data_IF_254648844862
#
_entry.id   IF_254648844862
#
_cell.length_a   1.000
_cell.length_b   1.000
_cell.length_c   1.000
_cell.angle_alpha   90.00
_cell.angle_beta   90.00
_cell.angle_gamma   90.00
#
_symmetry.space_group_name_H-M   'P 1'
#
loop_
_entity.id
_entity.type
_entity.pdbx_description
1 polymer ?
#
# COMPACT_ATOMS: atom_id res chain seq x y z
N UNK A 1 -3.33 29.54 -14.73
CA UNK A 1 -4.66 29.59 -16.03
C UNK A 1 -3.89 29.66 -17.27
N UNK A 2 -5.04 28.99 -18.09
CA UNK A 2 -4.94 28.61 -19.01
C UNK A 2 -5.79 30.06 -20.09
N UNK A 3 -4.94 30.62 -20.87
CA UNK A 3 -5.48 31.83 -21.68
C UNK A 3 -5.35 31.52 -23.67
N UNK A 4 -6.63 31.45 -24.05
CA UNK A 4 -6.90 30.96 -25.15
C UNK A 4 -7.88 32.06 -26.03
N UNK A 5 -7.17 32.58 -26.55
CA UNK A 5 -7.16 33.60 -28.12
C UNK A 5 -6.27 33.67 -29.17
N UNK A 6 -6.87 33.73 -30.72
CA UNK A 6 -6.05 34.14 -31.72
C UNK A 6 -5.22 35.33 -31.43
N UNK A 7 -6.17 36.36 -30.95
CA UNK A 7 -5.59 37.56 -31.07
C UNK A 7 -4.72 37.83 -29.86
N UNK A 8 -3.15 38.27 -30.01
CA UNK A 8 -1.77 38.09 -29.33
C UNK A 8 -1.86 39.06 -27.96
N UNK A 9 -2.50 40.64 -28.68
CA UNK A 9 -3.00 41.37 -27.58
C UNK A 9 -4.18 40.79 -26.58
N UNK A 10 -5.05 40.66 -26.94
CA UNK A 10 -5.82 39.72 -26.34
C UNK A 10 -4.98 39.19 -25.32
N UNK A 11 -4.62 37.85 -25.66
CA UNK A 11 -3.77 37.09 -24.68
C UNK A 11 -2.81 37.85 -23.54
N UNK A 12 -2.44 38.96 -24.11
CA UNK A 12 -1.46 39.98 -23.59
C UNK A 12 -1.99 40.69 -22.56
N UNK A 13 -3.27 41.15 -22.62
CA UNK A 13 -4.19 41.53 -21.63
C UNK A 13 -4.96 40.76 -20.66
N UNK A 14 -4.78 39.87 -21.15
CA UNK A 14 -5.43 38.49 -19.72
C UNK A 14 -4.29 38.30 -19.12
N UNK A 15 -3.19 38.32 -19.76
CA UNK A 15 -2.42 37.96 -18.61
C UNK A 15 -1.68 38.94 -17.78
N UNK A 16 -1.68 40.52 -18.14
CA UNK A 16 -1.34 41.74 -17.09
C UNK A 16 -2.09 42.01 -16.38
N UNK A 17 -4.00 41.48 -16.76
CA UNK A 17 -4.72 41.46 -15.42
C UNK A 17 -4.52 39.90 -14.23
N UNK A 18 -3.52 38.98 -15.00
CA UNK A 18 -3.88 38.01 -13.94
C UNK A 18 -2.50 37.68 -13.18
N UNK A 19 -1.22 37.68 -13.85
CA UNK A 19 -0.67 37.71 -13.52
C UNK A 19 0.56 37.93 -12.40
N UNK A 20 -0.09 38.55 -11.25
CA UNK A 20 -0.38 39.42 -10.14
C UNK A 20 -0.59 38.09 -9.20
N UNK A 21 -1.34 36.93 -9.40
CA UNK A 21 -2.22 36.42 -8.41
C UNK A 21 -1.85 34.53 -9.38
N UNK A 22 -1.76 34.66 -11.19
CA UNK A 22 -1.55 33.37 -11.38
C UNK A 22 -0.43 33.25 -12.39
N UNK A 23 -0.25 32.27 -12.73
CA UNK A 23 0.87 31.65 -13.91
C UNK A 23 -0.05 31.50 -14.99
N UNK A 24 -0.04 32.49 -15.47
CA UNK A 24 -0.91 32.38 -17.04
C UNK A 24 -0.05 31.65 -17.93
N UNK A 25 -0.54 30.71 -18.64
CA UNK A 25 0.04 30.30 -20.43
C UNK A 25 -0.96 30.68 -21.32
N UNK A 26 -0.65 30.78 -22.00
CA UNK A 26 -0.97 31.57 -23.58
C UNK A 26 -0.81 30.19 -24.31
N UNK A 27 -1.92 30.25 -25.38
CA UNK A 27 -2.79 29.26 -26.50
C UNK A 27 -2.68 30.39 -27.65
N UNK A 28 -2.56 30.29 -28.78
CA UNK A 28 -2.94 31.47 -29.75
C UNK A 28 -4.37 30.49 -30.75
N UNK A 29 -4.39 29.20 -30.45
CA UNK A 29 -5.85 28.32 -30.84
C UNK A 29 -6.20 26.95 -29.81
N UNK A 30 -7.12 26.84 -30.81
CA UNK A 30 -8.14 25.78 -29.51
C UNK A 30 -6.89 24.29 -29.37
N UNK A 31 -6.46 24.03 -30.93
CA UNK A 31 -5.55 23.23 -31.03
C UNK A 31 -4.37 23.03 -30.28
N UNK A 32 -3.74 24.04 -29.91
CA UNK A 32 -2.38 24.58 -29.23
C UNK A 32 -3.06 24.35 -27.45
N UNK A 33 -4.18 24.88 -27.17
CA UNK A 33 -5.06 24.98 -26.06
C UNK A 33 -4.96 23.26 -25.56
N UNK A 34 -5.37 22.47 -26.74
CA UNK A 34 -5.09 20.84 -26.86
C UNK A 34 -3.95 20.30 -26.25
N UNK A 35 -2.84 20.72 -27.01
CA UNK A 35 -1.70 20.27 -27.03
C UNK A 35 -0.71 20.76 -25.94
N UNK A 36 -0.93 21.83 -25.18
CA UNK A 36 -0.79 22.49 -23.93
C UNK A 36 -1.19 21.14 -22.64
N UNK A 37 -2.61 21.44 -22.50
CA UNK A 37 -3.38 20.57 -21.91
C UNK A 37 -2.86 19.01 -21.45
N UNK A 38 -2.44 18.47 -22.91
CA UNK A 38 -2.39 16.98 -23.00
C UNK A 38 -0.72 16.42 -22.51
N UNK A 39 -0.09 17.79 -21.77
CA UNK A 39 1.11 17.82 -21.59
C UNK A 39 1.69 18.20 -19.83
N UNK A 40 0.31 19.19 -19.41
CA UNK A 40 0.13 20.10 -18.04
C UNK A 40 -1.06 19.77 -17.70
N UNK A 41 -0.59 19.03 -15.74
CA UNK A 41 -1.28 19.02 -15.04
C UNK A 41 -1.83 20.07 -14.08
N UNK A 42 -1.41 21.22 -14.31
CA UNK A 42 -1.40 22.21 -13.34
C UNK A 42 -2.22 23.48 -13.81
N UNK A 43 -3.26 23.21 -15.03
CA UNK A 43 -4.16 23.79 -15.43
C UNK A 43 -5.26 24.16 -14.35
N UNK A 44 -5.48 24.96 -13.33
CA UNK A 44 -6.97 25.03 -12.90
C UNK A 44 -8.33 25.71 -13.47
N UNK A 45 -7.94 26.59 -14.52
CA UNK A 45 -8.92 27.13 -15.34
C UNK A 45 -8.76 27.46 -16.51
N UNK A 46 -9.12 27.96 -17.63
CA UNK A 46 -9.30 27.88 -18.27
C UNK A 46 -9.99 29.09 -19.37
N UNK A 47 -9.56 30.27 -19.77
CA UNK A 47 -10.12 31.38 -20.44
C UNK A 47 -9.75 31.35 -21.64
N UNK A 48 -11.17 30.92 -22.66
CA UNK A 48 -11.57 30.64 -23.97
C UNK A 48 -12.23 31.67 -25.19
N UNK A 49 -11.74 32.58 -25.90
CA UNK A 49 -12.22 32.86 -26.87
C UNK A 49 -12.91 32.59 -27.70
N UNK A 50 -14.02 32.64 -28.05
CA UNK A 50 -15.65 32.33 -28.46
C UNK A 50 -14.80 31.78 -30.06
N UNK A 51 -14.37 33.00 -30.94
CA UNK A 51 -14.30 33.67 -32.34
C UNK A 51 -12.52 33.35 -32.71
N UNK A 52 -12.45 31.82 -32.71
CA UNK A 52 -11.10 31.94 -33.27
C UNK A 52 -11.01 31.01 -34.64
N UNK A 53 -10.24 31.39 -35.64
CA UNK A 53 -10.13 30.77 -36.99
C UNK A 53 -10.09 29.50 -36.95
N UNK A 54 -10.24 28.17 -37.34
CA UNK A 54 -10.39 27.26 -37.78
C UNK A 54 -11.15 26.12 -37.01
N UNK A 55 -10.73 26.09 -35.53
CA UNK A 55 -11.41 25.70 -34.37
C UNK A 55 -11.62 26.67 -33.16
N UNK A 56 -13.26 27.06 -33.64
CA UNK A 56 -13.98 27.70 -32.20
C UNK A 56 -13.43 27.49 -30.88
N UNK A 57 -13.78 28.05 -30.14
CA UNK A 57 -13.92 28.02 -28.83
C UNK A 57 -14.92 26.93 -28.07
N UNK A 58 -16.04 26.75 -28.84
CA UNK A 58 -16.73 25.67 -28.52
C UNK A 58 -16.42 24.44 -28.46
N UNK A 59 -16.02 24.09 -29.90
CA UNK A 59 -15.77 22.92 -30.04
C UNK A 59 -14.51 23.00 -29.33
N UNK A 60 -13.48 23.48 -29.34
CA UNK A 60 -12.31 23.22 -28.62
C UNK A 60 -13.08 23.11 -27.08
N UNK A 61 -13.29 23.67 -26.65
CA UNK A 61 -14.00 22.95 -24.95
C UNK A 61 -14.59 21.76 -25.00
N UNK A 62 -15.47 21.14 -26.07
CA UNK A 62 -16.19 20.00 -25.83
C UNK A 62 -15.28 19.06 -26.21
N UNK A 63 -14.01 19.25 -26.70
CA UNK A 63 -12.97 18.67 -26.84
C UNK A 63 -12.13 18.28 -25.78
N UNK A 64 -11.90 19.16 -25.03
CA UNK A 64 -11.59 19.58 -23.87
C UNK A 64 -11.92 18.57 -22.64
N UNK A 65 -13.27 18.80 -22.64
CA UNK A 65 -14.19 17.87 -21.64
C UNK A 65 -14.24 16.19 -22.21
N UNK A 66 -13.89 16.29 -23.33
CA UNK A 66 -13.78 14.57 -23.51
C UNK A 66 -12.79 14.07 -22.62
N UNK A 67 -11.53 14.96 -22.94
CA UNK A 67 -10.19 14.33 -22.05
C UNK A 67 -10.43 14.07 -20.50
N UNK A 68 -9.90 12.98 -20.20
CA UNK A 68 -9.91 12.04 -18.92
C UNK A 68 -9.67 12.95 -18.06
N UNK A 69 -8.45 13.82 -18.13
CA UNK A 69 -8.17 14.51 -16.98
C UNK A 69 -7.95 15.78 -17.00
N UNK A 70 -8.97 16.36 -17.80
CA UNK A 70 -9.00 17.82 -18.17
C UNK A 70 -10.76 18.27 -18.08
N UNK A 71 -11.68 16.89 -18.35
CA UNK A 71 -12.96 17.36 -18.25
C UNK A 71 -13.63 18.06 -17.48
N UNK A 72 -12.42 17.79 -15.78
CA UNK A 72 -13.67 18.94 -14.85
C UNK A 72 -12.72 20.03 -14.20
N UNK A 73 -11.76 20.83 -15.51
CA UNK A 73 -11.18 21.75 -15.48
C UNK A 73 -12.04 22.90 -15.81
N UNK A 74 -12.27 24.21 -15.06
CA UNK A 74 -13.38 24.70 -15.42
C UNK A 74 -13.15 25.21 -16.68
N UNK A 75 -14.04 25.87 -17.50
CA UNK A 75 -14.06 26.89 -18.80
C UNK A 75 -14.76 28.21 -18.67
N UNK A 76 -14.10 29.73 -18.81
CA UNK A 76 -14.72 30.53 -18.61
C UNK A 76 -14.36 31.21 -20.35
N UNK A 77 -15.69 30.97 -20.96
CA UNK A 77 -15.67 31.92 -22.51
C UNK A 77 -15.58 33.37 -22.29
N UNK A 78 -14.72 34.45 -23.12
CA UNK A 78 -14.29 35.57 -22.87
C UNK A 78 -14.93 35.81 -24.74
N UNK A 79 -15.54 36.86 -24.66
CA UNK A 79 -16.34 36.87 -26.55
C UNK A 79 -16.79 38.48 -26.37
N UNK A 80 -16.97 38.57 -27.49
CA UNK A 80 -17.08 39.88 -28.12
C UNK A 80 -18.66 39.87 -28.16
N UNK A 81 -19.35 39.04 -28.16
CA UNK A 81 -20.43 39.00 -28.45
C UNK A 81 -21.72 38.62 -27.02
N UNK A 82 -22.33 40.06 -27.01
CA UNK A 82 -23.02 39.98 -25.55
C UNK A 82 -24.83 39.46 -25.96
N UNK A 83 -24.88 38.51 -25.04
CA UNK A 83 -26.39 38.22 -24.65
C UNK A 83 -27.07 37.34 -25.77
N UNK A 84 -26.88 37.04 -26.86
CA UNK A 84 -27.96 36.61 -27.80
C UNK A 84 -28.15 34.93 -27.08
N UNK A 85 -29.52 34.68 -26.51
CA UNK A 85 -29.47 33.10 -26.27
C UNK A 85 -28.98 31.77 -26.70
N UNK A 86 -28.93 31.60 -28.05
CA UNK A 86 -28.17 30.74 -28.48
C UNK A 86 -26.91 30.26 -28.58
N UNK A 87 -26.12 31.55 -28.14
CA UNK A 87 -24.79 30.99 -27.81
C UNK A 87 -24.19 30.97 -26.32
N UNK A 88 -24.98 31.13 -25.55
CA UNK A 88 -24.71 31.28 -24.19
C UNK A 88 -25.11 29.68 -23.99
N UNK A 89 -26.55 29.29 -24.51
CA UNK A 89 -26.81 27.91 -24.31
C UNK A 89 -25.93 26.83 -25.15
N UNK A 90 -25.58 27.25 -25.97
CA UNK A 90 -24.20 26.69 -26.59
C UNK A 90 -23.00 26.25 -25.69
N UNK A 91 -22.56 27.53 -25.18
CA UNK A 91 -21.38 27.18 -24.85
C UNK A 91 -21.85 26.24 -23.28
N UNK A 92 -22.70 26.37 -22.49
CA UNK A 92 -23.06 25.74 -21.58
C UNK A 92 -23.00 24.12 -22.06
N UNK A 93 -23.66 24.08 -23.04
CA UNK A 93 -23.85 22.32 -23.88
C UNK A 93 -22.30 22.13 -24.29
N UNK A 94 -21.60 22.96 -24.40
CA UNK A 94 -19.93 22.69 -24.68
C UNK A 94 -19.40 22.42 -23.36
N UNK A 95 -20.13 22.90 -22.36
CA UNK A 95 -19.06 22.40 -20.71
C UNK A 95 -18.69 23.67 -20.36
N UNK A 96 -18.61 24.96 -20.58
CA UNK A 96 -18.39 26.03 -19.92
C UNK A 96 -19.19 26.37 -18.72
N UNK A 97 -18.47 26.84 -18.02
CA UNK A 97 -19.35 27.34 -16.79
C UNK A 97 -19.58 28.69 -16.81
N UNK A 98 -19.01 29.24 -17.30
CA UNK A 98 -19.23 31.00 -17.21
C UNK A 98 -19.08 31.88 -18.35
N UNK A 99 -19.18 33.19 -18.63
CA UNK A 99 -19.00 34.32 -19.66
C UNK A 99 -18.40 35.08 -19.22
N UNK A 100 -17.55 35.85 -20.19
CA UNK A 100 -17.16 37.11 -20.12
C UNK A 100 -17.52 38.07 -21.89
N UNK A 101 -17.84 38.98 -21.20
CA UNK A 101 -18.38 39.86 -22.53
C UNK A 101 -17.03 40.87 -22.67
N UNK A 102 -16.55 41.08 -23.59
CA UNK A 102 -15.47 41.77 -24.22
C UNK A 102 -16.14 43.21 -24.39
N UNK A 103 -15.61 44.77 -23.79
CA UNK A 103 -14.73 45.21 -22.83
C UNK A 103 -14.70 43.91 -21.56
N UNK A 104 -14.40 43.57 -20.86
CA UNK A 104 -14.42 42.82 -19.22
C UNK A 104 -13.78 43.88 -18.35
N UNK A 105 -14.47 43.76 -17.12
CA UNK A 105 -13.87 44.53 -15.88
C UNK A 105 -12.79 43.69 -15.35
N UNK A 106 -10.97 44.02 -14.94
CA UNK A 106 -10.38 43.39 -14.65
C UNK A 106 -10.33 42.76 -13.48
N UNK A 107 -11.36 43.95 -12.68
CA UNK A 107 -11.57 43.00 -10.78
C UNK A 107 -12.49 41.89 -11.11
N UNK A 108 -13.61 42.02 -12.02
CA UNK A 108 -14.60 41.30 -12.09
C UNK A 108 -14.02 39.31 -12.43
N UNK A 109 -13.25 39.85 -13.56
CA UNK A 109 -12.31 38.94 -14.47
C UNK A 109 -11.42 38.31 -13.35
N UNK A 110 -10.83 38.73 -12.06
CA UNK A 110 -10.05 38.26 -11.69
C UNK A 110 -10.84 37.46 -10.43
N UNK A 111 -11.69 37.84 -10.15
CA UNK A 111 -12.75 37.37 -9.23
C UNK A 111 -12.74 36.08 -8.79
N UNK A 112 -13.75 36.16 -10.69
CA UNK A 112 -14.00 34.85 -11.20
C UNK A 112 -13.48 33.83 -11.08
N UNK A 113 -12.10 34.59 -11.86
CA UNK A 113 -10.88 33.41 -12.23
C UNK A 113 -10.44 32.58 -10.66
N UNK A 114 -10.47 33.63 -9.38
CA UNK A 114 -10.07 33.13 -8.49
C UNK A 114 -11.41 31.66 -7.53
N UNK A 115 -12.61 32.37 -8.19
CA UNK A 115 -13.54 31.06 -7.26
C UNK A 115 -13.29 30.60 -7.76
N UNK A 116 -13.58 30.12 -9.29
CA UNK A 116 -12.84 28.36 -9.92
C UNK A 116 -12.07 28.18 -9.91
N UNK A 117 -10.41 28.63 -9.61
CA UNK A 117 -9.65 28.47 -9.46
C UNK A 117 -9.86 27.52 -7.89
N UNK A 118 -10.30 28.27 -7.01
CA UNK A 118 -10.46 28.01 -5.61
C UNK A 118 -11.10 26.37 -5.61
N UNK A 119 -12.26 26.53 -6.49
CA UNK A 119 -13.46 25.30 -6.34
C UNK A 119 -12.25 23.78 -7.17
N UNK A 120 -11.76 24.12 -8.19
CA UNK A 120 -10.57 23.08 -8.77
C UNK A 120 -9.93 22.59 -8.02
N UNK A 121 -9.04 24.03 -6.76
CA UNK A 121 -8.39 22.67 -6.06
C UNK A 121 -8.86 21.97 -4.88
N UNK A 122 -9.68 22.23 -4.30
CA UNK A 122 -10.78 21.54 -3.28
C UNK A 122 -11.15 19.98 -3.88
N UNK A 123 -12.20 20.86 -5.50
CA UNK A 123 -12.07 19.22 -5.48
C UNK A 123 -11.36 17.91 -5.75
N UNK A 124 -9.48 18.58 -6.23
CA UNK A 124 -8.75 17.84 -6.49
C UNK A 124 -7.87 17.55 -5.28
N UNK A 125 -8.19 18.32 -3.82
CA UNK A 125 -7.10 17.57 -2.45
C UNK A 125 -8.53 16.82 -1.99
N UNK A 126 -9.67 17.12 -2.09
CA UNK A 126 -11.00 15.89 -2.03
C UNK A 126 -10.95 14.38 -2.62
N UNK A 127 -10.57 14.52 -4.13
CA UNK A 127 -10.03 13.16 -4.27
C UNK A 127 -8.49 12.47 -4.55
N UNK A 128 -7.93 13.12 -4.21
CA UNK A 128 -6.44 12.58 -3.38
C UNK A 128 -6.62 12.41 -1.85
N UNK A 129 -7.89 12.74 -1.12
CA UNK A 129 -7.62 12.27 0.03
C UNK A 129 -8.32 10.99 0.17
N UNK A 130 -9.92 10.87 -0.40
CA UNK A 130 -10.50 9.80 -1.22
C UNK A 130 -9.41 8.48 -1.56
N UNK A 131 -8.36 8.99 -2.64
CA UNK A 131 -7.90 7.97 -3.45
C UNK A 131 -6.82 7.24 -1.64
N UNK A 132 -6.60 8.42 -1.44
CA UNK A 132 -5.91 7.72 -0.40
C UNK A 132 -6.27 6.86 0.98
N UNK A 133 -7.39 7.34 1.50
CA UNK A 133 -8.32 6.50 2.32
C UNK A 133 -8.82 5.47 1.77
N UNK A 134 -9.07 5.38 0.61
CA UNK A 134 -9.21 3.68 -0.56
C UNK A 134 -7.86 3.13 -0.15
N UNK A 135 -6.68 3.56 -0.72
CA UNK A 135 -5.47 2.42 -0.88
C UNK A 135 -5.12 1.89 0.58
N UNK A 136 -5.34 2.60 1.79
CA UNK A 136 -5.29 2.59 2.93
C UNK A 136 -6.34 1.58 3.36
N UNK A 137 -6.98 1.77 3.33
CA UNK A 137 -8.52 0.83 3.18
C UNK A 137 -7.98 -0.41 2.93
N UNK A 138 -7.59 -0.45 1.57
CA UNK A 138 -7.50 -1.77 0.99
C UNK A 138 -5.93 -2.76 1.74
N UNK A 139 -5.17 -1.93 2.05
CA UNK A 139 -3.93 -2.74 2.49
C UNK A 139 -4.36 -3.48 3.95
N UNK A 140 -5.12 -2.37 4.00
CA UNK A 140 -6.03 -3.05 5.80
C UNK A 140 -6.68 -4.07 6.14
N UNK A 141 -7.49 -4.47 4.72
CA UNK A 141 -8.07 -5.77 4.34
C UNK A 141 -7.22 -6.69 4.32
N UNK A 142 -6.13 -6.40 3.27
CA UNK A 142 -5.10 -7.40 3.02
C UNK A 142 -4.27 -7.88 4.15
N UNK A 143 -4.20 -7.05 4.85
CA UNK A 143 -3.25 -6.96 6.54
C UNK A 143 -3.88 -8.21 7.29
N UNK A 144 -5.68 -7.80 7.42
CA UNK A 144 -6.48 -8.64 8.06
C UNK A 144 -6.92 -9.97 7.00
N UNK A 145 -6.51 -10.11 5.99
CA UNK A 145 -6.87 -11.42 5.75
C UNK A 145 -5.70 -12.02 5.93
N UNK A 146 -4.41 -11.72 6.02
CA UNK A 146 -3.36 -12.66 6.10
C UNK A 146 -3.31 -13.02 7.61
N UNK A 147 -3.23 -11.88 8.58
CA UNK A 147 -3.62 -12.19 9.84
C UNK A 147 -4.68 -13.63 10.55
N UNK A 148 -5.75 -13.15 9.80
CA UNK A 148 -6.67 -15.03 10.03
C UNK A 148 -6.54 -15.93 9.45
N UNK A 149 -5.30 -15.99 8.07
CA UNK A 149 -4.97 -16.94 7.78
C UNK A 149 -3.82 -17.91 8.82
N UNK A 150 -2.58 -17.04 8.92
CA UNK A 150 -1.75 -17.41 9.93
C UNK A 150 -2.23 -17.71 11.67
N UNK A 151 -3.61 -17.38 11.66
CA UNK A 151 -4.20 -18.21 13.02
C UNK A 151 -4.69 -18.94 12.78
N UNK A 152 -5.33 -19.15 11.66
CA UNK A 152 -5.97 -20.68 11.11
C UNK A 152 -4.86 -21.61 11.29
N UNK A 153 -3.41 -21.45 11.27
CA UNK A 153 -3.23 -22.34 11.19
C UNK A 153 -2.73 -23.25 12.23
N UNK A 154 -2.72 -24.29 12.34
CA UNK A 154 -2.01 -25.28 13.61
C UNK A 154 -0.48 -24.94 13.97
N UNK A 155 0.11 -24.10 13.76
CA UNK A 155 1.59 -23.34 13.77
C UNK A 155 1.39 -22.41 14.17
N UNK A 156 2.41 -22.28 15.67
CA UNK A 156 2.62 -21.57 16.23
C UNK A 156 3.85 -20.17 15.26
N UNK A 157 3.34 -18.92 15.37
CA UNK A 157 4.05 -18.37 14.23
C UNK A 157 4.84 -17.03 15.46
N UNK A 158 5.83 -16.58 15.17
CA UNK A 158 6.67 -15.56 15.65
C UNK A 158 7.22 -14.40 15.16
N UNK A 159 7.16 -13.38 15.26
CA UNK A 159 8.16 -12.34 14.17
C UNK A 159 8.97 -12.04 15.10
N UNK A 160 10.38 -11.89 14.95
CA UNK A 160 11.01 -11.22 15.33
C UNK A 160 12.09 -9.50 14.94
N UNK A 161 12.73 -8.51 15.49
CA UNK A 161 13.29 -7.82 15.21
C UNK A 161 15.01 -8.39 14.88
N UNK A 162 15.97 -7.47 14.56
CA UNK A 162 17.32 -7.70 14.35
C UNK A 162 18.04 -8.30 15.06
N UNK A 163 17.84 -7.66 16.55
CA UNK A 163 18.11 -8.06 17.54
C UNK A 163 17.38 -9.70 18.51
N UNK A 164 16.61 -10.09 17.59
CA UNK A 164 15.73 -11.37 17.67
C UNK A 164 14.50 -10.93 19.41
N UNK A 165 13.75 -9.60 19.49
CA UNK A 165 13.38 -9.79 20.10
C UNK A 165 11.88 -9.80 19.02
N UNK A 166 10.53 -10.73 20.41
CA UNK A 166 9.75 -10.81 19.27
C UNK A 166 8.75 -9.91 19.26
N UNK A 167 8.44 -9.28 17.90
CA UNK A 167 7.48 -8.50 17.77
C UNK A 167 6.02 -8.34 17.63
N UNK A 168 5.96 -9.73 16.66
CA UNK A 168 4.58 -10.43 17.03
C UNK A 168 4.02 -11.68 17.06
N UNK A 169 3.56 -12.08 17.25
CA UNK A 169 3.02 -13.71 17.65
C UNK A 169 1.66 -14.31 17.29
N UNK A 170 1.42 -15.34 16.84
CA UNK A 170 0.00 -16.26 16.62
C UNK A 170 -0.50 -16.48 18.13
N UNK A 171 -2.07 -16.55 18.59
CA UNK A 171 -2.61 -17.18 19.67
C UNK A 171 -2.07 -18.90 20.03
N UNK A 172 -1.69 -19.32 18.76
CA UNK A 172 -1.38 -20.68 18.86
C UNK A 172 -0.01 -21.07 19.70
N UNK A 173 1.17 -20.05 19.75
CA UNK A 173 2.24 -19.86 20.25
C UNK A 173 1.71 -20.15 21.98
N UNK A 174 1.05 -18.73 22.28
CA UNK A 174 0.51 -19.40 23.87
C UNK A 174 -0.25 -20.71 23.80
N UNK A 175 -0.94 -21.50 23.58
CA UNK A 175 -1.78 -22.63 23.30
C UNK A 175 -0.71 -23.58 23.41
N UNK A 176 0.00 -23.78 22.64
CA UNK A 176 1.53 -24.46 22.68
C UNK A 176 2.24 -24.46 23.83
N UNK A 177 2.30 -22.89 24.28
CA UNK A 177 3.36 -23.11 25.48
C UNK A 177 2.71 -22.78 26.74
N UNK A 178 1.62 -23.28 26.28
CA UNK A 178 0.57 -23.22 27.95
C UNK A 178 0.22 -21.80 28.66
N UNK A 179 0.88 -21.00 27.96
CA UNK A 179 0.68 -19.34 28.61
C UNK A 179 -0.72 -18.76 29.03
N UNK A 180 -1.13 -18.17 30.33
CA UNK A 180 -2.00 -17.50 30.42
C UNK A 180 -2.30 -16.23 29.96
N UNK A 181 -1.00 -15.66 29.89
CA UNK A 181 -0.99 -14.36 28.90
C UNK A 181 0.40 -14.28 28.31
N UNK A 182 0.26 -13.61 27.25
CA UNK A 182 1.53 -13.06 26.82
C UNK A 182 2.35 -12.30 27.97
N UNK A 183 2.24 -12.49 28.72
CA UNK A 183 2.96 -11.43 29.43
C UNK A 183 4.55 -10.32 29.88
N UNK A 184 5.41 -11.69 28.45
CA UNK A 184 6.16 -11.29 28.39
C UNK A 184 7.00 -11.97 27.00
N UNK A 185 6.94 -11.27 26.36
CA UNK A 185 7.22 -11.70 24.78
C UNK A 185 9.09 -12.08 25.01
N UNK A 186 9.55 -11.86 26.01
CA UNK A 186 11.37 -11.96 26.29
C UNK A 186 10.92 -13.35 26.77
N UNK A 187 10.00 -13.78 27.54
CA UNK A 187 9.76 -15.13 28.46
C UNK A 187 10.09 -16.58 27.40
N UNK A 188 9.78 -16.49 26.10
CA UNK A 188 9.63 -17.40 24.93
C UNK A 188 11.25 -17.67 24.85
N UNK A 189 11.61 -16.41 24.64
CA UNK A 189 13.22 -16.83 23.88
C UNK A 189 14.12 -17.39 24.88
N UNK A 190 13.86 -17.39 26.54
CA UNK A 190 14.68 -18.01 27.76
C UNK A 190 14.26 -19.46 27.23
N UNK A 191 12.80 -19.73 27.29
CA UNK A 191 12.37 -21.19 27.17
C UNK A 191 13.11 -21.75 26.04
N UNK A 192 13.05 -20.95 24.37
CA UNK A 192 13.71 -21.32 23.47
C UNK A 192 14.95 -21.61 23.42
N UNK A 193 15.99 -21.10 24.44
CA UNK A 193 17.03 -21.00 24.29
C UNK A 193 17.78 -19.57 23.63
N UNK A 194 16.96 -18.73 23.15
CA UNK A 194 17.50 -18.12 22.14
C UNK A 194 18.28 -16.70 22.82
N UNK A 195 17.58 -16.10 24.07
CA UNK A 195 18.66 -15.55 24.67
C UNK A 195 19.86 -15.94 26.00
N UNK A 196 21.08 -15.52 26.33
CA UNK A 196 21.53 -15.20 27.29
C UNK A 196 20.48 -14.50 28.70
N UNK A 197 21.56 -14.67 29.77
CA UNK A 197 20.97 -14.31 31.05
C UNK A 197 20.84 -12.59 31.01
N UNK A 198 21.15 -11.89 29.89
CA UNK A 198 21.36 -10.68 29.39
C UNK A 198 20.33 -10.36 28.85
N UNK A 199 19.51 -11.28 28.19
CA UNK A 199 19.15 -10.45 27.37
C UNK A 199 19.43 -10.71 26.02
N UNK A 200 20.87 -11.32 25.18
CA UNK A 200 20.61 -10.98 24.29
C UNK A 200 20.95 -12.70 23.28
N UNK A 201 20.96 -11.92 22.26
CA UNK A 201 20.48 -13.75 21.40
C UNK A 201 22.33 -13.80 21.47
N UNK A 202 21.69 -15.86 21.69
CA UNK A 202 23.46 -16.33 22.61
C UNK A 202 23.69 -16.87 21.16
N UNK A 203 24.72 -16.11 20.89
CA UNK A 203 25.97 -16.56 19.30
C UNK A 203 26.12 -17.94 19.49
N UNK A 204 26.57 -18.68 21.19
CA UNK A 204 27.33 -19.86 21.37
C UNK A 204 26.74 -21.08 20.64
N UNK A 205 25.11 -21.13 20.38
CA UNK A 205 24.73 -22.06 20.21
C UNK A 205 24.11 -21.79 18.51
N UNK A 206 24.43 -22.52 17.49
CA UNK A 206 23.93 -22.27 16.41
C UNK A 206 21.97 -22.97 16.30
N UNK A 207 21.46 -22.39 17.06
CA UNK A 207 19.88 -21.87 16.56
C UNK A 207 19.42 -21.52 15.77
N UNK A 208 18.11 -21.97 15.04
CA UNK A 208 17.67 -21.38 14.14
C UNK A 208 17.37 -19.69 13.61
N UNK A 209 17.40 -19.62 14.83
CA UNK A 209 17.38 -18.19 14.85
C UNK A 209 18.22 -17.23 14.12
N UNK A 210 19.43 -18.07 15.31
CA UNK A 210 20.99 -17.41 14.66
C UNK A 210 20.93 -17.53 13.59
N UNK A 211 21.14 -18.72 12.95
CA UNK A 211 21.12 -19.16 11.31
C UNK A 211 20.40 -17.74 10.76
N UNK A 212 18.93 -17.32 10.47
CA UNK A 212 18.40 -16.46 10.04
C UNK A 212 18.42 -15.17 10.00
N UNK A 213 19.00 -14.68 11.20
CA UNK A 213 19.23 -13.46 11.48
C UNK A 213 21.22 -13.15 11.22
N UNK A 214 21.67 -14.30 11.99
CA UNK A 214 23.12 -13.40 10.97
C UNK A 214 23.56 -13.89 9.88
N UNK A 215 23.57 -15.46 9.39
CA UNK A 215 23.73 -16.05 8.18
C UNK A 215 22.49 -15.64 6.85
N UNK A 216 21.74 -15.29 7.23
CA UNK A 216 20.62 -14.96 6.28
C UNK A 216 20.21 -16.45 5.12
N UNK A 217 19.93 -17.31 6.23
CA UNK A 217 19.61 -18.60 5.88
C UNK A 217 18.26 -19.23 6.41
N UNK A 218 17.40 -19.75 5.96
CA UNK A 218 16.68 -20.72 6.77
C UNK A 218 16.92 -21.86 7.21
N UNK A 219 16.36 -22.56 8.43
CA UNK A 219 16.91 -23.23 9.50
C UNK A 219 15.63 -24.98 8.84
N UNK A 220 16.22 -25.69 8.46
CA UNK A 220 15.33 -26.75 8.56
C UNK A 220 14.48 -26.87 9.91
N UNK A 221 13.25 -27.65 9.71
CA UNK A 221 12.44 -27.92 11.71
C UNK A 221 13.43 -29.28 11.63
N UNK A 222 13.46 -28.65 13.76
CA UNK A 222 14.23 -29.67 14.37
C UNK A 222 13.79 -30.00 15.14
N UNK A 223 14.06 -30.97 16.07
CA UNK A 223 13.04 -31.32 17.35
C UNK A 223 13.61 -30.24 18.26
N UNK A 224 12.84 -30.06 19.48
CA UNK A 224 13.41 -29.31 20.08
C UNK A 224 12.00 -29.78 21.89
N UNK A 225 12.86 -30.07 22.78
CA UNK A 225 12.55 -30.43 23.97
C UNK A 225 12.15 -29.33 25.03
N UNK A 226 11.28 -28.87 25.37
CA UNK A 226 10.99 -27.82 26.14
C UNK A 226 9.61 -27.54 27.04
N UNK A 227 10.24 -27.13 28.49
CA UNK A 227 9.13 -27.15 29.28
C UNK A 227 8.32 -25.98 29.08
N UNK A 228 7.17 -26.46 29.22
CA UNK A 228 6.08 -25.44 29.05
C UNK A 228 5.91 -24.59 30.21
N UNK A 229 4.97 -23.19 30.41
CA UNK A 229 4.91 -22.47 31.47
C UNK A 229 4.56 -23.46 32.37
N UNK A 230 3.56 -23.94 32.44
CA UNK A 230 2.31 -25.11 33.04
C UNK A 230 3.45 -25.93 33.86
N UNK A 231 5.15 -26.26 33.18
CA UNK A 231 5.63 -27.19 33.49
C UNK A 231 5.59 -28.43 32.64
N UNK A 232 4.56 -28.58 31.81
CA UNK A 232 4.26 -29.18 30.66
C UNK A 232 6.06 -30.02 30.27
N UNK A 233 6.00 -31.11 29.97
CA UNK A 233 7.40 -31.10 28.71
C UNK A 233 6.39 -31.14 27.46
N UNK A 234 7.21 -30.91 26.42
CA UNK A 234 7.17 -31.09 25.08
C UNK A 234 7.84 -31.55 24.19
N UNK A 235 7.34 -32.40 23.02
CA UNK A 235 8.41 -31.82 21.57
C UNK A 235 7.94 -31.14 21.13
N UNK A 236 8.35 -29.84 20.63
CA UNK A 236 8.20 -29.08 19.34
C UNK A 236 9.25 -28.67 18.10
N UNK A 237 8.87 -28.66 17.30
CA UNK A 237 9.40 -28.74 15.88
C UNK A 237 9.65 -27.47 15.75
N UNK A 238 10.93 -26.83 15.45
CA UNK A 238 11.45 -25.43 15.38
C UNK A 238 12.48 -25.09 14.19
N UNK A 239 11.51 -24.25 13.26
CA UNK A 239 11.94 -23.33 12.20
C UNK A 239 12.22 -22.13 11.70
N UNK A 240 13.47 -21.46 11.20
CA UNK A 240 13.63 -20.07 11.71
C UNK A 240 13.78 -19.42 9.88
N UNK A 241 13.02 -18.19 9.29
CA UNK A 241 14.04 -17.99 8.09
C UNK A 241 13.73 -16.49 7.91
N UNK A 242 15.01 -15.69 7.41
CA UNK A 242 15.19 -14.40 7.52
C UNK A 242 14.08 -13.79 6.92
N UNK A 243 13.54 -12.63 7.91
CA UNK A 243 12.82 -11.55 7.05
C UNK A 243 13.42 -10.68 6.15
N UNK A 244 12.96 -10.12 5.20
CA UNK A 244 13.84 -9.14 4.09
C UNK A 244 12.96 -8.32 3.71
N UNK A 245 13.72 -7.22 4.03
CA UNK A 245 12.92 -5.85 3.54
C UNK A 245 12.98 -5.38 1.92
N UNK A 246 12.57 -4.30 1.68
CA UNK A 246 12.51 -4.06 -0.27
C UNK A 246 14.11 -4.09 -0.64
N UNK A 247 14.60 -4.18 0.06
CA UNK A 247 16.45 -3.55 -0.85
C UNK A 247 17.01 -5.17 -0.26
N UNK A 248 16.12 -6.29 -0.44
CA UNK A 248 16.73 -7.72 0.10
C UNK A 248 17.93 -7.55 1.48
N UNK A 249 17.82 -6.50 2.26
CA UNK A 249 18.20 -6.59 3.81
C UNK A 249 17.60 -7.46 4.72
N UNK A 250 18.41 -8.14 5.83
CA UNK A 250 17.51 -9.00 6.49
C UNK A 250 17.16 -7.51 7.54
N UNK A 251 15.49 -7.62 7.68
CA UNK A 251 14.82 -6.71 8.79
C UNK A 251 14.58 -7.72 10.02
N UNK A 252 14.56 -9.02 10.28
CA UNK A 252 14.13 -9.47 11.46
C UNK A 252 14.48 -11.20 10.94
N UNK A 253 13.19 -12.31 11.62
CA UNK A 253 12.77 -13.32 10.87
C UNK A 253 11.43 -13.72 11.47
N UNK A 254 11.00 -14.56 10.44
CA UNK A 254 10.28 -15.30 11.14
C UNK A 254 10.47 -17.09 11.42
N UNK A 255 9.65 -16.94 12.63
CA UNK A 255 9.92 -18.30 13.42
C UNK A 255 8.39 -19.15 13.55
N UNK A 256 8.79 -20.60 13.07
CA UNK A 256 7.44 -21.63 12.84
C UNK A 256 7.99 -22.28 14.91
N UNK A 257 6.49 -22.13 15.14
CA UNK A 257 6.59 -23.48 16.33
C UNK A 257 5.44 -24.59 15.79
N UNK A 258 5.58 -25.92 16.10
CA UNK A 258 5.02 -26.68 15.97
C UNK A 258 4.87 -28.36 16.93
N UNK A 259 3.87 -27.99 17.80
CA UNK A 259 3.66 -28.85 18.56
C UNK A 259 3.93 -30.99 17.79
N UNK A 260 4.92 -31.36 18.19
CA UNK A 260 5.16 -32.54 17.59
C UNK A 260 4.93 -34.02 19.00
N UNK A 261 4.41 -33.07 19.93
CA UNK A 261 4.79 -34.10 21.36
C UNK A 261 3.88 -35.50 20.96
N UNK A 262 2.57 -35.66 20.20
CA UNK A 262 1.75 -36.87 19.80
C UNK A 262 2.43 -37.31 19.04
N UNK A 263 2.70 -36.55 17.83
CA UNK A 263 3.28 -37.60 16.75
C UNK A 263 4.87 -38.56 17.12
N UNK A 264 5.48 -37.56 17.75
CA UNK A 264 6.65 -38.23 18.89
C UNK A 264 6.61 -39.77 19.77
N UNK A 265 5.77 -39.53 19.97
CA UNK A 265 5.16 -40.49 20.83
C UNK A 265 4.74 -41.71 20.35
N UNK A 266 3.84 -41.20 19.31
CA UNK A 266 3.69 -42.48 18.43
C UNK A 266 4.71 -43.05 17.12
N UNK A 267 5.68 -42.47 17.26
CA UNK A 267 6.54 -42.72 16.62
C UNK A 267 7.88 -43.57 17.59
N UNK A 268 8.09 -43.47 18.43
CA UNK A 268 8.58 -44.16 19.42
C UNK A 268 8.09 -45.39 20.06
N UNK A 269 6.67 -45.50 20.61
CA UNK A 269 5.69 -46.87 20.57
C UNK A 269 5.60 -47.84 19.22
N UNK A 270 5.90 -47.30 17.92
CA UNK A 270 5.92 -47.90 17.03
C UNK A 270 7.35 -48.10 16.54
N UNK A 271 8.69 -48.02 17.01
CA UNK A 271 9.76 -48.56 16.81
C UNK A 271 9.79 -49.38 17.96
N UNK A 272 9.67 -48.96 19.02
CA UNK A 272 9.60 -50.16 19.91
C UNK A 272 8.88 -51.32 19.46
N UNK A 273 7.48 -51.13 19.00
CA UNK A 273 7.14 -52.59 18.69
C UNK A 273 7.23 -53.45 17.50
N UNK A 274 8.36 -52.65 16.73
CA UNK A 274 8.95 -53.05 15.41
C UNK A 274 10.29 -53.79 16.26
N UNK A 275 10.94 -53.35 17.06
CA UNK A 275 12.04 -53.79 17.45
C UNK A 275 11.81 -54.90 18.31
N UNK A 276 10.23 -54.68 18.70
CA UNK A 276 10.15 -56.84 19.78
C UNK A 276 9.70 -57.72 18.72
N UNK A 277 8.67 -57.08 17.60
CA UNK A 277 8.47 -58.46 16.90
C UNK A 277 9.75 -58.77 16.12
N UNK A 278 10.85 -57.88 15.80
CA UNK A 278 11.81 -58.50 15.00
C UNK A 278 12.63 -59.10 15.66
N UNK A 279 13.18 -59.06 17.08
CA UNK A 279 13.47 -59.56 18.39
C UNK A 279 12.62 -61.42 18.88
N UNK A 280 11.68 -61.29 18.72
CA UNK A 280 10.47 -62.37 18.75
C UNK A 280 10.83 -63.22 17.46
N UNK A 281 10.79 -62.63 16.02
CA UNK A 281 11.24 -63.37 14.77
C UNK A 281 12.50 -63.86 14.93
N UNK A 282 13.65 -63.70 15.52
CA UNK A 282 14.76 -64.22 15.43
C UNK A 282 15.01 -65.06 16.81
N UNK A 283 13.95 -64.86 17.94
CA UNK A 283 13.98 -66.33 18.68
C UNK A 283 13.28 -67.42 18.32
N UNK A 284 12.28 -67.19 17.29
CA UNK A 284 11.35 -68.34 16.65
C UNK A 284 12.27 -68.90 15.52
N UNK A 285 13.26 -68.38 14.78
CA UNK A 285 14.18 -68.72 13.86
C UNK A 285 14.92 -69.26 14.67
N UNK A 286 15.67 -69.37 15.41
CA UNK A 286 16.26 -69.94 16.24
C UNK A 286 15.76 -70.95 16.88
N UNK A 287 14.95 -71.10 17.37
CA UNK A 287 14.22 -72.53 18.17
C UNK A 287 13.54 -73.33 16.96
N UNK A 288 13.35 -72.92 15.73
CA UNK A 288 12.99 -73.51 14.91
C UNK A 288 14.51 -74.07 14.35
N UNK A 289 15.27 -74.21 14.41
CA UNK A 289 16.97 -74.92 14.36
C UNK A 289 17.41 -75.68 15.53
N UNK A 290 16.65 -76.40 16.31
CA UNK A 290 17.19 -77.02 17.07
C UNK A 290 15.93 -78.19 16.82
#
# INVERSE_FOLDING_TARGET
VLAVDDTPANLLSLEAVLESEYNVVRANSGAEAIAILSRRRDIDVILMDVHMPGMDGFVTASRIKKMEDCRDIPIIFVTAVYREDPYVRQGYEAGGIDYFGKPYDPDILRLKVGIYASFRQRANILKERERNVRESEELLRVGRKLSRVLESLPVGVLITDLQGRICQMTEEVSRIFKSVKPSHVDAYGEILGWWNEQGQVTKDRLTSLTLALHEGKASHSEPVEVVCFDGTAKTILVSASPLRGLNEEIVGAVILVQDHTETRRIEEDLEHRVARLIGLGMELEQSARH
#
